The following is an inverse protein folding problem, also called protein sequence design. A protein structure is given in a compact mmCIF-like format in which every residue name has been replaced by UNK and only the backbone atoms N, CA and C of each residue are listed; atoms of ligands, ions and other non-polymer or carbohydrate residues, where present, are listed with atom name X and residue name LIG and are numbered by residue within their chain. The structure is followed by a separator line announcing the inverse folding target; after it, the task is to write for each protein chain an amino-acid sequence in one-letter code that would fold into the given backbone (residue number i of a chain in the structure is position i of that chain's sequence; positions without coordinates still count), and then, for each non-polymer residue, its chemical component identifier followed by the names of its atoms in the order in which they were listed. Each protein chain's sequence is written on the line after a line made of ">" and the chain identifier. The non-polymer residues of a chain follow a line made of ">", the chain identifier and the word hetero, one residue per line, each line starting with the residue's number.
data_IF_558894340366
#
_entry.id   IF_558894340366
#
_cell.length_a   1.000
_cell.length_b   1.000
_cell.length_c   1.000
_cell.angle_alpha   90.00
_cell.angle_beta   90.00
_cell.angle_gamma   90.00
#
_symmetry.space_group_name_H-M   'P 1'
#
loop_
_entity.id
_entity.type
_entity.pdbx_description
1 polymer ?
#
# COMPACT_ATOMS: atom_id res chain seq x y z
N UNK A 1 -20.74 -0.49 -5.47
CA UNK A 1 -19.85 -1.59 -5.50
C UNK A 1 -19.34 -2.67 -6.48
N UNK A 2 -18.41 -2.99 -7.29
CA UNK A 2 -18.05 -4.10 -7.92
C UNK A 2 -18.44 -5.21 -7.66
N UNK A 3 -19.46 -5.94 -8.24
CA UNK A 3 -19.77 -7.00 -8.05
C UNK A 3 -18.74 -7.89 -8.57
N UNK A 4 -17.71 -8.45 -7.82
CA UNK A 4 -16.66 -8.85 -8.02
C UNK A 4 -17.16 -11.03 -8.35
N UNK A 5 -18.59 -11.23 -7.87
CA UNK A 5 -18.98 -12.19 -8.30
C UNK A 5 -19.27 -12.48 -9.10
N UNK A 6 -20.05 -11.46 -10.50
CA UNK A 6 -20.21 -11.59 -11.46
C UNK A 6 -19.10 -11.84 -12.78
N UNK A 7 -17.77 -11.08 -11.94
CA UNK A 7 -16.66 -10.85 -12.78
C UNK A 7 -15.82 -12.57 -12.52
N UNK A 8 -16.22 -13.60 -11.32
CA UNK A 8 -15.48 -14.65 -11.33
C UNK A 8 -16.50 -15.91 -11.96
N UNK A 9 -16.91 -15.42 -11.78
CA UNK A 9 -18.68 -16.73 -12.87
C UNK A 9 -18.13 -16.37 -13.91
N UNK A 10 -17.57 -15.05 -15.08
CA UNK A 10 -16.54 -15.25 -16.13
C UNK A 10 -15.24 -15.88 -15.77
N UNK A 11 -14.71 -16.86 -14.85
CA UNK A 11 -13.10 -17.56 -14.94
C UNK A 11 -13.56 -18.68 -15.26
N UNK A 12 -12.83 -18.94 -15.62
CA UNK A 12 -12.15 -20.78 -16.02
C UNK A 12 -11.45 -21.11 -14.46
N UNK A 13 -11.76 -21.83 -13.58
CA UNK A 13 -11.24 -22.15 -12.53
C UNK A 13 -9.95 -22.92 -12.52
N UNK A 14 -9.85 -23.71 -13.94
CA UNK A 14 -8.34 -24.64 -14.34
C UNK A 14 -7.62 -23.68 -14.40
N UNK A 15 -7.59 -22.55 -15.10
CA UNK A 15 -6.66 -21.03 -15.50
C UNK A 15 -6.60 -20.03 -15.19
N UNK A 16 -6.82 -19.94 -14.08
CA UNK A 16 -6.31 -18.89 -13.13
C UNK A 16 -4.85 -18.02 -12.99
N UNK A 17 -4.59 -17.34 -13.23
CA UNK A 17 -3.36 -16.47 -12.53
C UNK A 17 -3.13 -15.62 -12.19
N UNK A 18 -2.18 -15.67 -11.20
CA UNK A 18 -1.36 -14.58 -10.66
C UNK A 18 -1.00 -13.35 -10.79
N UNK A 19 -1.86 -12.27 -10.54
CA UNK A 19 -1.18 -10.94 -11.09
C UNK A 19 -0.70 -10.06 -10.35
N UNK A 20 0.52 -9.79 -10.43
CA UNK A 20 0.91 -8.47 -9.27
C UNK A 20 1.34 -7.57 -9.92
N UNK A 21 1.91 -6.32 -9.27
CA UNK A 21 2.79 -5.17 -9.82
C UNK A 21 4.31 -5.54 -10.00
N UNK A 22 4.81 -5.46 -10.63
CA UNK A 22 6.67 -5.08 -10.95
C UNK A 22 7.39 -4.46 -9.73
N UNK A 23 6.80 -4.78 -8.69
CA UNK A 23 7.86 -4.29 -6.63
C UNK A 23 7.62 -4.52 -6.09
N UNK A 24 8.08 -4.13 -5.32
CA UNK A 24 8.24 -4.93 -3.44
C UNK A 24 8.59 -6.37 -4.01
N UNK A 25 7.40 -7.22 -3.18
CA UNK A 25 7.57 -9.01 -3.09
C UNK A 25 6.94 -9.63 -4.66
N UNK A 26 6.81 -8.92 -5.89
CA UNK A 26 6.57 -9.71 -7.35
C UNK A 26 7.39 -10.70 -7.19
N UNK A 27 9.09 -11.04 -7.50
CA UNK A 27 9.58 -11.87 -7.20
C UNK A 27 9.16 -13.18 -6.96
N UNK A 28 8.96 -12.58 -5.51
CA UNK A 28 8.59 -13.66 -4.19
C UNK A 28 7.13 -14.79 -4.61
N UNK A 29 6.54 -13.36 -4.83
CA UNK A 29 4.82 -13.83 -5.28
C UNK A 29 4.87 -14.24 -6.54
N UNK A 30 5.78 -14.56 -7.80
CA UNK A 30 5.82 -15.74 -8.94
C UNK A 30 6.36 -16.19 -8.56
N UNK A 31 7.55 -16.83 -8.04
CA UNK A 31 7.87 -18.02 -7.75
C UNK A 31 7.15 -18.49 -6.66
N UNK A 32 6.12 -17.86 -6.06
CA UNK A 32 5.08 -18.85 -5.29
C UNK A 32 4.21 -19.54 -6.60
N UNK A 33 3.50 -18.36 -7.41
CA UNK A 33 2.39 -18.76 -8.12
C UNK A 33 3.04 -20.20 -9.11
N UNK A 34 4.72 -19.87 -9.42
CA UNK A 34 5.00 -21.48 -10.39
C UNK A 34 5.03 -22.31 -9.46
N UNK A 35 5.66 -22.46 -8.29
CA UNK A 35 5.45 -23.65 -7.43
C UNK A 35 4.50 -23.97 -7.03
N UNK A 36 3.25 -23.48 -7.13
CA UNK A 36 1.72 -23.82 -7.04
C UNK A 36 1.28 -23.62 -8.62
N UNK A 37 2.18 -24.25 -9.78
CA UNK A 37 1.64 -24.63 -10.65
C UNK A 37 0.59 -23.59 -11.65
N UNK A 38 0.49 -22.39 -10.81
CA UNK A 38 -0.40 -21.16 -11.77
C UNK A 38 0.78 -20.50 -12.81
N UNK A 39 -0.44 -19.91 -13.61
CA UNK A 39 0.42 -19.01 -14.57
C UNK A 39 0.43 -17.86 -14.02
N UNK A 40 1.63 -17.20 -14.30
CA UNK A 40 1.91 -15.70 -13.80
C UNK A 40 1.89 -14.67 -14.55
N UNK A 41 1.32 -13.46 -14.16
CA UNK A 41 1.16 -12.15 -14.94
C UNK A 41 1.96 -10.57 -14.02
N UNK A 42 2.93 -10.41 -15.03
CA UNK A 42 3.31 -9.02 -14.31
C UNK A 42 2.89 -7.92 -14.69
N UNK A 43 2.05 -7.24 -14.18
CA UNK A 43 2.09 -5.38 -14.62
C UNK A 43 3.50 -4.76 -14.13
N UNK A 44 3.97 -4.48 -15.35
CA UNK A 44 5.71 -3.69 -15.35
C UNK A 44 5.38 -2.47 -15.82
N UNK A 45 5.99 -1.14 -15.60
CA UNK A 45 6.53 -0.08 -16.22
C UNK A 45 7.49 -0.31 -17.04
N UNK A 46 7.38 0.51 -18.07
CA UNK A 46 8.78 0.41 -19.51
C UNK A 46 9.92 0.95 -18.56
N UNK A 47 10.18 1.75 -17.80
CA UNK A 47 11.67 1.68 -16.81
C UNK A 47 11.91 0.64 -15.87
N UNK A 48 11.43 -0.21 -16.01
CA UNK A 48 11.23 -1.40 -14.77
C UNK A 48 11.90 -2.70 -15.41
N UNK A 49 11.10 -2.59 -17.01
CA UNK A 49 11.12 -4.12 -17.90
C UNK A 49 12.78 -4.93 -17.86
N UNK A 50 13.73 -3.93 -18.13
CA UNK A 50 14.55 -4.60 -18.40
C UNK A 50 15.49 -5.26 -17.06
N UNK A 51 14.85 -5.03 -15.62
CA UNK A 51 15.10 -5.65 -14.61
C UNK A 51 14.29 -7.01 -14.92
N UNK A 52 13.11 -6.83 -14.78
CA UNK A 52 12.08 -8.08 -14.76
C UNK A 52 12.61 -9.36 -15.94
N UNK A 53 13.26 -8.66 -17.06
CA UNK A 53 13.23 -9.26 -18.14
C UNK A 53 14.53 -10.50 -17.87
N UNK A 54 15.74 -10.22 -16.69
CA UNK A 54 16.13 -11.45 -15.91
C UNK A 54 15.45 -12.75 -15.09
N UNK A 55 14.27 -12.42 -15.20
CA UNK A 55 13.42 -13.02 -14.56
C UNK A 55 12.39 -14.35 -15.24
N UNK A 56 12.98 -14.37 -16.35
CA UNK A 56 11.30 -14.45 -17.65
C UNK A 56 11.38 -15.61 -17.44
N UNK A 57 11.67 -16.43 -16.75
CA UNK A 57 11.50 -18.43 -16.19
C UNK A 57 10.50 -18.23 -14.98
N UNK A 58 10.17 -16.96 -14.33
CA UNK A 58 9.32 -16.88 -13.57
C UNK A 58 8.03 -16.24 -13.88
N UNK A 59 7.92 -15.40 -15.16
CA UNK A 59 6.84 -14.34 -15.97
C UNK A 59 6.31 -15.40 -17.06
N UNK A 60 5.22 -15.61 -17.28
CA UNK A 60 4.55 -16.26 -18.06
C UNK A 60 4.27 -14.79 -19.41
N UNK A 61 3.37 -13.92 -18.55
CA UNK A 61 2.93 -12.82 -19.01
C UNK A 61 3.18 -11.35 -18.37
N UNK A 62 3.72 -10.95 -19.60
CA UNK A 62 3.88 -9.65 -19.06
C UNK A 62 2.94 -8.02 -19.66
N UNK A 63 2.40 -7.92 -18.88
CA UNK A 63 1.71 -6.48 -18.84
C UNK A 63 2.57 -5.24 -19.17
N UNK A 64 2.61 -4.44 -19.81
CA UNK A 64 3.74 -3.20 -20.26
C UNK A 64 2.63 -2.00 -20.10
N UNK A 65 2.46 -1.10 -18.87
CA UNK A 65 1.81 0.05 -18.64
C UNK A 65 2.76 1.39 -18.69
N UNK A 66 2.42 2.50 -19.21
CA UNK A 66 3.67 3.69 -18.95
C UNK A 66 3.29 4.77 -17.57
N UNK A 67 2.65 4.38 -16.75
CA UNK A 67 1.97 4.67 -15.49
C UNK A 67 1.43 3.35 -14.40
N UNK A 68 1.84 3.33 -12.76
CA UNK A 68 1.24 2.62 -12.31
C UNK A 68 -0.53 2.85 -12.05
N UNK A 69 -0.88 4.20 -12.45
CA UNK A 69 -2.59 4.23 -12.81
C UNK A 69 -3.33 3.57 -13.60
N UNK A 70 -2.06 3.30 -14.81
CA UNK A 70 -2.77 2.69 -15.94
C UNK A 70 -3.10 1.40 -15.85
N UNK A 71 -3.16 0.35 -14.43
CA UNK A 71 -3.74 -0.59 -14.57
C UNK A 71 -5.34 -0.61 -14.15
N UNK A 72 -5.95 0.36 -13.95
CA UNK A 72 -7.34 0.34 -14.01
C UNK A 72 -8.00 0.15 -15.26
N UNK A 73 -6.86 0.90 -16.35
CA UNK A 73 -7.23 1.29 -17.58
C UNK A 73 -7.84 0.19 -18.13
N UNK A 74 -9.06 0.23 -18.70
CA UNK A 74 -10.32 -0.97 -19.46
C UNK A 74 -9.22 -2.08 -20.25
N UNK A 75 -8.27 -1.57 -21.44
CA UNK A 75 -7.46 -2.41 -21.46
C UNK A 75 -6.55 -3.60 -20.91
N UNK A 76 -6.26 -2.58 -19.34
CA UNK A 76 -5.05 -3.19 -18.69
C UNK A 76 -6.40 -4.52 -17.70
N UNK A 77 -7.14 -4.23 -17.88
CA UNK A 77 -8.29 -4.61 -16.98
C UNK A 77 -8.62 -5.86 -17.70
N UNK A 78 -9.01 -5.48 -19.29
CA UNK A 78 -9.35 -6.52 -20.16
C UNK A 78 -8.43 -7.50 -20.31
N UNK A 79 -6.88 -7.24 -20.37
CA UNK A 79 -5.86 -8.61 -20.56
C UNK A 79 -5.73 -9.05 -19.18
N UNK A 80 -6.54 -8.65 -18.08
CA UNK A 80 -6.05 -9.50 -16.48
C UNK A 80 -7.48 -10.00 -16.77
N UNK A 81 -8.60 -9.71 -16.99
CA UNK A 81 -9.55 -10.61 -16.94
C UNK A 81 -9.64 -12.04 -18.31
N UNK A 82 -8.74 -11.41 -19.25
CA UNK A 82 -9.12 -12.89 -20.26
C UNK A 82 -8.02 -13.80 -19.97
N UNK A 83 -7.34 -13.39 -19.21
CA UNK A 83 -6.49 -14.61 -18.43
C UNK A 83 -7.30 -14.97 -16.99
N UNK A 84 -8.21 -14.64 -16.78
CA UNK A 84 -8.34 -15.61 -15.29
C UNK A 84 -7.68 -14.78 -13.93
N UNK A 85 -7.33 -13.64 -14.44
CA UNK A 85 -5.89 -13.22 -13.49
C UNK A 85 -6.70 -13.08 -11.65
N UNK A 86 -6.10 -13.23 -10.92
CA UNK A 86 -6.13 -13.04 -9.48
C UNK A 86 -5.28 -12.04 -8.94
N UNK A 87 -5.11 -10.81 -8.63
CA UNK A 87 -4.44 -9.69 -8.20
C UNK A 87 -4.03 -9.69 -6.77
N UNK A 88 -2.57 -9.90 -6.50
CA UNK A 88 -2.09 -10.18 -5.71
C UNK A 88 -1.69 -8.67 -5.01
N UNK A 89 -2.25 -7.77 -4.45
CA UNK A 89 -1.28 -6.62 -3.54
C UNK A 89 -0.06 -7.11 -2.66
N UNK A 90 0.59 -6.24 -2.53
CA UNK A 90 1.94 -5.91 -2.30
C UNK A 90 2.15 -4.68 -1.73
N UNK A 91 3.04 -4.59 -0.26
CA UNK A 91 3.20 -2.97 -0.01
C UNK A 91 3.13 -1.44 -0.62
N UNK A 92 4.21 -1.46 -2.13
CA UNK A 92 3.67 -0.80 -2.51
C UNK A 92 2.16 -0.37 -3.49
N UNK A 93 1.32 -1.47 -3.67
CA UNK A 93 0.16 -1.34 -4.39
C UNK A 93 -0.21 0.03 -4.23
N UNK A 94 -1.00 0.07 -3.39
CA UNK A 94 -2.41 1.52 -2.89
C UNK A 94 -1.42 2.65 -3.36
N UNK A 95 0.15 2.58 -2.62
CA UNK A 95 0.83 3.69 -2.75
C UNK A 95 1.19 4.14 -4.75
N UNK A 96 0.97 3.18 -5.57
CA UNK A 96 1.34 3.36 -6.92
C UNK A 96 0.31 3.42 -7.50
N UNK A 97 -0.87 2.77 -7.31
CA UNK A 97 -2.62 2.73 -8.30
C UNK A 97 -2.90 4.23 -7.72
N UNK A 98 -2.98 4.23 -6.66
CA UNK A 98 -3.58 5.01 -5.57
C UNK A 98 -4.88 4.63 -4.54
N UNK A 99 -5.67 5.01 -3.80
CA UNK A 99 -6.60 4.28 -3.21
C UNK A 99 -7.78 3.92 -4.33
N UNK A 100 -8.58 4.88 -5.04
CA UNK A 100 -9.18 4.52 -6.13
C UNK A 100 -9.21 3.51 -6.84
N UNK A 101 -8.05 3.46 -7.08
CA UNK A 101 -8.13 2.43 -8.26
C UNK A 101 -7.41 0.77 -7.73
N UNK A 102 -6.96 1.20 -6.39
CA UNK A 102 -6.83 -0.59 -5.70
C UNK A 102 -8.17 -1.05 -5.27
N UNK A 103 -9.32 -0.18 -4.45
CA UNK A 103 -10.47 -0.35 -3.77
C UNK A 103 -11.14 -1.13 -5.11
N UNK A 104 -11.67 -0.34 -6.48
CA UNK A 104 -12.68 0.02 -7.16
C UNK A 104 -11.93 -0.64 -8.89
N UNK A 105 -10.63 -1.14 -9.15
CA UNK A 105 -10.34 -2.29 -10.27
C UNK A 105 -11.14 -3.35 -10.16
N UNK A 106 -11.87 -3.95 -11.62
CA UNK A 106 -12.77 -4.83 -11.46
C UNK A 106 -12.27 -6.10 -11.96
N UNK A 107 -11.19 -6.77 -10.64
CA UNK A 107 -10.40 -8.00 -10.83
C UNK A 107 -10.03 -8.95 -9.66
N UNK A 108 -10.48 -9.93 -9.54
CA UNK A 108 -10.52 -10.50 -7.92
C UNK A 108 -8.92 -10.24 -7.39
N UNK A 109 -8.95 -9.80 -6.62
CA UNK A 109 -7.92 -9.48 -5.36
C UNK A 109 -7.88 -10.45 -4.30
N UNK A 110 -6.88 -11.13 -4.20
CA UNK A 110 -6.31 -12.01 -3.08
C UNK A 110 -6.27 -11.12 -1.33
N UNK A 111 -7.13 -11.06 -0.63
CA UNK A 111 -7.27 -10.47 0.75
C UNK A 111 -8.26 -9.46 0.69
N UNK A 112 -8.49 -8.75 1.62
CA UNK A 112 -9.86 -7.69 1.78
C UNK A 112 -9.61 -6.53 1.25
N UNK A 113 -9.96 -5.88 0.33
CA UNK A 113 -10.29 -4.26 -0.34
C UNK A 113 -10.59 -3.54 0.46
N UNK A 114 -11.33 -4.09 1.59
CA UNK A 114 -12.15 -2.96 3.02
C UNK A 114 -10.42 -2.25 3.35
N UNK A 115 -9.42 -3.50 3.69
CA UNK A 115 -8.18 -2.73 4.96
C UNK A 115 -7.22 -1.54 4.00
N UNK A 116 -7.76 -1.62 2.59
CA UNK A 116 -7.18 -0.60 2.32
C UNK A 116 -7.05 0.83 2.46
N UNK A 117 -8.18 1.38 2.50
CA UNK A 117 -8.90 2.42 3.33
C UNK A 117 -8.14 2.61 5.00
N UNK A 118 -8.02 1.55 5.24
CA UNK A 118 -7.91 1.53 6.94
C UNK A 118 -6.57 1.83 7.35
N UNK A 119 -5.50 0.66 6.19
CA UNK A 119 -4.43 0.63 6.47
C UNK A 119 -3.90 1.99 5.74
N UNK A 120 -4.37 2.51 4.52
CA UNK A 120 -3.84 3.83 3.96
C UNK A 120 -4.09 4.92 5.44
N UNK A 121 -4.79 5.25 6.04
CA UNK A 121 -5.25 5.98 7.41
C UNK A 121 -4.41 5.20 8.70
N UNK A 122 -3.61 6.39 9.04
CA UNK A 122 -3.34 6.02 10.39
C UNK A 122 -3.83 6.21 11.36
N UNK A 123 -4.84 7.10 11.38
CA UNK A 123 -6.11 6.93 12.51
C UNK A 123 -7.09 5.99 12.45
N UNK A 124 -7.18 5.04 11.42
CA UNK A 124 -8.36 4.09 11.14
C UNK A 124 -7.38 3.05 11.47
N UNK A 125 -5.95 3.00 10.90
CA UNK A 125 -5.10 1.94 11.18
C UNK A 125 -5.11 1.68 13.14
N UNK A 126 -5.04 3.01 13.33
CA UNK A 126 -4.46 3.10 15.20
C UNK A 126 -5.97 2.72 15.70
N UNK A 127 -7.29 2.92 15.29
CA UNK A 127 -8.40 2.36 15.99
C UNK A 127 -8.41 1.04 15.34
N UNK A 128 -8.31 0.50 14.92
CA UNK A 128 -8.15 -0.69 14.60
C UNK A 128 -7.11 -1.95 15.37
N UNK A 129 -5.86 -1.42 15.58
CA UNK A 129 -5.57 -2.01 16.59
C UNK A 129 -5.60 -1.75 18.52
N UNK A 130 -6.52 -0.80 17.97
CA UNK A 130 -6.81 -0.76 19.89
C UNK A 130 -7.99 -1.65 20.29
N UNK A 131 -9.21 -1.76 18.92
CA UNK A 131 -10.40 -2.50 19.02
C UNK A 131 -9.47 -3.75 18.91
N UNK A 132 -8.53 -4.13 18.35
CA UNK A 132 -7.64 -5.47 18.71
C UNK A 132 -7.31 -5.82 19.97
N UNK A 133 -7.15 -5.44 20.78
CA UNK A 133 -6.25 -5.10 22.25
C UNK A 133 -5.21 -5.28 22.04
N UNK A 134 -4.42 -4.70 20.42
CA UNK A 134 -3.16 -5.16 20.08
C UNK A 134 -2.19 -3.78 21.02
N UNK A 135 -0.93 -3.74 21.84
CA UNK A 135 -0.76 -2.13 22.85
C UNK A 135 -0.03 -1.54 21.38
N UNK A 136 -0.39 -0.06 21.25
CA UNK A 136 -0.23 0.72 20.65
C UNK A 136 0.25 1.93 21.51
N UNK A 137 1.88 2.95 20.90
CA UNK A 137 2.20 3.84 21.29
C UNK A 137 0.78 4.78 21.75
N UNK A 138 1.19 5.42 23.31
CA UNK A 138 0.25 6.62 23.44
C UNK A 138 0.24 7.70 22.33
N UNK A 139 -1.20 7.96 22.57
CA UNK A 139 -1.43 9.37 21.24
C UNK A 139 -1.64 10.20 21.96
N UNK A 140 -1.08 11.23 21.28
CA UNK A 140 -0.98 12.78 22.46
C UNK A 140 -1.97 14.12 20.93
N UNK A 141 -2.55 14.75 21.88
CA UNK A 141 -3.30 16.15 21.18
C UNK A 141 -2.01 17.13 21.02
N UNK A 142 -2.05 17.96 20.30
CA UNK A 142 -1.45 19.42 19.99
C UNK A 142 -1.64 20.12 21.84
N UNK A 143 -3.16 19.66 22.09
CA UNK A 143 -3.20 20.37 23.64
C UNK A 143 -2.35 19.90 24.52
N UNK A 144 -2.08 18.24 24.60
CA UNK A 144 -1.45 17.59 25.85
C UNK A 144 -0.25 17.93 26.36
N UNK A 145 -0.14 17.94 27.51
CA UNK A 145 1.49 17.87 27.99
C UNK A 145 2.60 16.94 27.85
N UNK A 146 3.44 16.90 26.82
CA UNK A 146 4.68 16.25 26.67
C UNK A 146 5.51 15.71 28.15
N UNK A 147 5.28 14.54 28.36
CA UNK A 147 5.27 14.52 29.66
C UNK A 147 6.87 13.33 29.25
N UNK A 148 6.77 12.57 27.98
CA UNK A 148 7.67 11.68 27.43
C UNK A 148 8.38 12.05 26.02
N UNK A 149 9.36 11.74 25.46
CA UNK A 149 9.88 11.95 24.55
C UNK A 149 8.69 10.85 23.38
N UNK A 150 8.39 11.91 22.04
CA UNK A 150 7.41 11.60 21.35
C UNK A 150 7.53 12.11 19.45
N UNK A 151 7.21 10.56 19.20
CA UNK A 151 7.59 10.98 17.69
C UNK A 151 6.38 11.44 16.91
N UNK A 152 6.64 12.45 16.35
CA UNK A 152 5.63 12.89 15.32
C UNK A 152 6.07 12.11 13.61
N UNK A 153 4.38 11.82 13.44
CA UNK A 153 4.63 11.31 12.11
C UNK A 153 3.65 12.02 11.12
N UNK A 154 4.06 12.16 10.16
CA UNK A 154 3.40 12.79 9.01
C UNK A 154 2.74 11.87 8.05
N UNK A 155 1.62 12.38 7.46
CA UNK A 155 0.55 11.68 6.16
C UNK A 155 1.81 11.58 5.28
N UNK A 156 1.86 10.45 4.36
CA UNK A 156 2.32 10.10 3.29
C UNK A 156 3.80 10.04 3.52
N UNK A 157 4.62 9.63 4.53
CA UNK A 157 5.64 9.71 5.25
C UNK A 157 6.25 8.35 4.03
N UNK A 158 6.52 8.02 3.21
CA UNK A 158 7.30 7.03 2.32
C UNK A 158 8.10 6.45 3.21
N UNK A 159 8.03 5.28 3.93
CA UNK A 159 9.15 5.03 4.76
C UNK A 159 9.46 5.69 6.03
N UNK A 160 9.07 6.70 6.91
CA UNK A 160 9.19 7.21 7.49
C UNK A 160 10.10 8.85 6.93
N UNK A 161 9.85 9.08 6.55
CA UNK A 161 10.39 10.45 5.75
C UNK A 161 10.04 11.68 6.29
N UNK A 162 10.75 12.41 7.09
CA UNK A 162 9.97 13.81 7.59
C UNK A 162 9.37 13.26 9.08
N UNK A 163 9.31 12.47 9.58
CA UNK A 163 9.14 12.07 10.92
C UNK A 163 10.28 12.26 11.69
N UNK A 164 10.09 12.60 13.08
CA UNK A 164 10.57 13.46 13.96
C UNK A 164 10.21 13.00 15.34
N UNK A 165 11.90 13.42 16.35
CA UNK A 165 11.54 13.06 17.82
C UNK A 165 11.61 14.27 18.29
N UNK A 166 10.57 14.91 19.39
CA UNK A 166 10.58 15.94 20.25
C UNK A 166 10.00 15.68 21.56
N UNK A 167 10.47 16.26 22.62
CA UNK A 167 9.85 16.52 23.86
C UNK A 167 9.53 17.98 24.34
N UNK A 168 9.12 18.40 23.74
CA UNK A 168 8.43 19.86 23.62
C UNK A 168 7.76 19.98 23.01
N UNK A 169 6.75 20.56 23.18
CA UNK A 169 5.16 21.37 22.51
C UNK A 169 5.76 22.22 21.64
N UNK A 170 6.44 23.04 22.35
CA UNK A 170 6.83 24.40 21.10
C UNK A 170 7.03 24.33 20.12
N UNK A 171 8.73 23.02 20.25
CA UNK A 171 9.29 22.62 19.02
C UNK A 171 8.61 21.87 18.23
N UNK A 172 7.56 20.87 18.93
CA UNK A 172 6.46 20.24 17.72
C UNK A 172 5.40 21.10 16.93
N UNK A 173 4.86 22.72 17.39
CA UNK A 173 4.18 23.34 16.75
C UNK A 173 4.93 24.20 16.03
N UNK A 174 6.25 24.68 16.33
CA UNK A 174 7.31 25.32 15.07
C UNK A 174 7.71 24.57 13.67
N UNK A 175 7.87 23.19 14.36
CA UNK A 175 7.80 22.10 13.18
C UNK A 175 6.85 22.11 12.55
N UNK A 176 5.67 22.02 13.01
CA UNK A 176 4.37 21.40 12.18
C UNK A 176 3.97 22.82 11.03
N UNK A 177 4.24 23.57 12.01
CA UNK A 177 3.83 25.25 11.08
C UNK A 177 4.76 25.36 10.40
N UNK A 178 6.15 24.93 9.87
CA UNK A 178 7.24 24.72 9.24
C UNK A 178 6.86 24.11 7.58
N UNK A 179 6.13 22.71 8.23
CA UNK A 179 5.74 21.90 7.17
C UNK A 179 4.67 22.23 6.49
N UNK A 180 3.63 22.91 7.10
CA UNK A 180 2.12 23.32 6.81
C UNK A 180 2.45 24.61 6.01
N UNK A 181 3.70 25.42 6.08
CA UNK A 181 4.16 26.48 5.28
C UNK A 181 4.73 25.86 4.09
N UNK A 182 5.66 25.04 3.90
CA UNK A 182 6.02 24.03 2.86
C UNK A 182 5.03 23.40 2.02
N UNK A 183 3.66 23.27 2.74
CA UNK A 183 2.79 22.41 2.02
C UNK A 183 2.80 20.73 1.92
N UNK A 184 3.80 20.52 3.09
CA UNK A 184 4.07 18.86 3.36
C UNK A 184 2.88 18.47 3.80
N UNK A 185 2.65 19.41 4.95
CA UNK A 185 1.09 18.88 5.56
C UNK A 185 -0.38 19.77 5.31
N UNK A 186 -1.44 19.18 4.91
CA UNK A 186 -1.90 19.86 4.51
C UNK A 186 -2.78 20.49 5.69
N UNK A 187 -3.69 19.54 6.59
CA UNK A 187 -4.31 19.69 7.64
C UNK A 187 -3.63 19.25 9.11
N UNK A 188 -3.86 19.50 10.09
CA UNK A 188 -3.29 19.18 11.58
C UNK A 188 -3.81 17.50 11.88
N UNK A 189 -5.05 16.94 11.64
CA UNK A 189 -5.41 15.78 11.31
C UNK A 189 -4.74 14.67 10.69
N UNK A 190 -3.70 15.05 9.93
CA UNK A 190 -3.12 14.02 9.38
C UNK A 190 -1.27 13.57 9.62
N UNK A 191 -1.51 14.31 11.01
CA UNK A 191 -0.44 14.44 11.48
C UNK A 191 -0.73 13.06 13.26
N UNK A 192 0.11 12.31 13.38
CA UNK A 192 -0.12 11.57 14.50
C UNK A 192 1.27 11.98 15.31
N UNK A 193 0.99 12.34 16.48
CA UNK A 193 2.11 12.08 17.74
C UNK A 193 1.81 11.19 18.90
N UNK A 194 3.17 10.37 18.82
CA UNK A 194 2.65 8.68 19.66
C UNK A 194 3.98 9.01 20.20
N UNK A 195 4.20 7.95 21.67
CA UNK A 195 5.11 7.83 22.50
C UNK A 195 6.51 7.51 21.52
N UNK A 196 7.45 7.71 21.69
CA UNK A 196 8.46 7.29 21.48
C UNK A 196 9.00 6.34 22.41
N UNK A 197 8.44 4.88 21.82
CA UNK A 197 8.80 3.54 22.62
C UNK A 197 10.84 3.18 22.33
N UNK A 198 11.23 2.97 23.06
CA UNK A 198 12.93 2.83 23.41
C UNK A 198 12.34 1.50 23.18
N UNK A 199 12.78 0.61 21.57
CA UNK A 199 12.99 -0.99 21.58
C UNK A 199 13.94 -1.38 21.52
N UNK A 200 14.29 -2.46 20.74
CA UNK A 200 15.30 -3.06 20.25
C UNK A 200 16.25 -2.34 19.28
N UNK A 201 17.50 -1.62 19.16
CA UNK A 201 17.81 -1.72 18.31
C UNK A 201 18.18 -2.70 16.88
N UNK A 202 17.81 -2.43 15.50
CA UNK A 202 17.39 -2.98 14.23
C UNK A 202 19.17 -2.97 13.99
#
# INVERSE_FOLDING_TARGET
>A
MINIDRVIAGYDPEKISVATLASHSSLQILHGAKLEKLSSVLICTKDRLWFYNNFKHLIDHVIVVESWRDLCNDEVVLQLRSRNSVLIPHGSYVEYVGLECAEYIPIPIFGSRYLFSIEANQHKKMALLKKAGIPIPEIFNLGDEITKPVMVKLPGAKGGRGYFIAMSKDKIIEKINEYMKKGIVKNLDEIIIQEYIVGVTA
#
